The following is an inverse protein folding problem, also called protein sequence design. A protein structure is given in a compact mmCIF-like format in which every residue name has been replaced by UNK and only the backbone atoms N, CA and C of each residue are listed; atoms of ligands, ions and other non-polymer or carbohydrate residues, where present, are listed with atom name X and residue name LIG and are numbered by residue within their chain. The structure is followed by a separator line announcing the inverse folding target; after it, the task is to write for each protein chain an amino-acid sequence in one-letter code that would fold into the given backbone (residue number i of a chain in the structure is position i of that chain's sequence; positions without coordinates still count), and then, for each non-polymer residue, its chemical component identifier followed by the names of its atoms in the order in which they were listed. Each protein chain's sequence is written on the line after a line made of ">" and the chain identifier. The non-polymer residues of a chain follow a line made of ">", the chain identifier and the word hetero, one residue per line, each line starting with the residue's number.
data_IF_152271137215
#
_entry.id   IF_152271137215
#
_cell.length_a   1.000
_cell.length_b   1.000
_cell.length_c   1.000
_cell.angle_alpha   90.00
_cell.angle_beta   90.00
_cell.angle_gamma   90.00
#
_symmetry.space_group_name_H-M   'P 1'
#
loop_
_entity.id
_entity.type
_entity.pdbx_description
1 polymer ?
#
# COMPACT_ATOMS: atom_id res chain seq x y z
N UNK A 1 2.24 24.46 -21.29
CA UNK A 1 2.19 23.34 -20.94
C UNK A 1 2.71 22.46 -21.82
N UNK A 2 3.77 21.67 -20.13
CA UNK A 2 5.03 20.83 -21.29
C UNK A 2 3.95 19.65 -20.99
N UNK A 3 4.74 19.35 -22.62
CA UNK A 3 4.48 17.58 -22.33
C UNK A 3 5.90 16.63 -21.71
N UNK A 4 5.75 16.54 -20.84
CA UNK A 4 7.07 15.86 -20.20
C UNK A 4 6.69 13.85 -20.40
N UNK A 5 8.19 13.37 -20.99
CA UNK A 5 7.45 11.93 -21.12
C UNK A 5 8.16 11.19 -20.35
N UNK A 6 8.14 11.98 -19.06
CA UNK A 6 8.64 11.15 -17.46
C UNK A 6 8.13 11.75 -16.37
N UNK A 7 7.86 11.03 -15.45
CA UNK A 7 7.73 11.53 -13.94
C UNK A 7 8.77 12.09 -12.91
N UNK A 8 9.36 12.79 -12.25
CA UNK A 8 10.40 12.54 -11.76
C UNK A 8 9.44 13.50 -10.20
N UNK A 9 9.57 12.83 -9.15
CA UNK A 9 8.97 13.61 -7.71
C UNK A 9 10.05 13.52 -6.88
N UNK A 10 10.33 14.43 -6.31
CA UNK A 10 10.94 14.22 -4.46
C UNK A 10 10.31 13.85 -3.45
N UNK A 11 10.05 12.68 -3.01
CA UNK A 11 9.49 12.23 -2.20
C UNK A 11 8.76 13.02 -0.91
N UNK A 12 9.82 13.40 -0.42
CA UNK A 12 9.83 14.59 0.92
C UNK A 12 9.13 16.12 0.43
N UNK A 13 8.57 15.87 -0.58
CA UNK A 13 7.91 16.79 -1.56
C UNK A 13 6.21 16.69 -1.57
N UNK A 14 6.16 15.55 -1.46
CA UNK A 14 4.86 14.83 -1.62
C UNK A 14 4.11 14.63 -0.33
N UNK A 15 2.70 15.40 -0.67
CA UNK A 15 2.26 15.75 0.77
C UNK A 15 1.69 14.42 1.34
N UNK A 16 1.55 14.26 2.58
CA UNK A 16 1.08 13.27 3.19
C UNK A 16 -0.50 13.59 3.44
N UNK A 17 -1.37 11.99 3.33
CA UNK A 17 -2.59 11.74 2.93
C UNK A 17 -2.90 11.01 3.99
N UNK A 18 -4.03 11.53 4.55
CA UNK A 18 -4.82 9.94 5.32
C UNK A 18 -4.92 8.89 3.83
N UNK A 19 -4.56 7.29 4.60
CA UNK A 19 -4.96 6.13 3.73
C UNK A 19 -6.58 6.24 3.54
N UNK A 20 -6.64 5.40 2.22
CA UNK A 20 -8.15 5.25 2.12
C UNK A 20 -8.97 4.42 3.02
N UNK A 21 -8.51 3.49 3.75
CA UNK A 21 -8.55 2.76 4.97
C UNK A 21 -9.24 4.14 6.15
N UNK A 22 -8.64 5.18 5.97
CA UNK A 22 -8.83 6.20 7.13
C UNK A 22 -7.72 5.98 8.68
N UNK A 23 -6.90 4.63 8.48
CA UNK A 23 -6.17 4.90 9.23
C UNK A 23 -4.41 5.00 8.84
N UNK A 24 -3.30 5.49 9.16
CA UNK A 24 -2.43 5.92 8.64
C UNK A 24 -2.11 7.20 7.84
N UNK A 25 -0.86 7.31 7.00
CA UNK A 25 -1.00 8.51 6.05
C UNK A 25 0.21 7.34 5.01
N UNK A 26 0.07 8.28 4.05
CA UNK A 26 0.32 7.96 2.97
C UNK A 26 0.90 8.77 1.77
N UNK A 27 1.97 8.56 1.19
CA UNK A 27 2.70 9.58 0.38
C UNK A 27 2.13 8.96 -1.31
N UNK A 28 1.69 9.11 -2.33
CA UNK A 28 1.28 8.78 -3.10
C UNK A 28 2.17 8.71 -4.78
N UNK A 29 3.15 8.36 -4.70
CA UNK A 29 4.07 8.06 -5.89
C UNK A 29 3.96 8.65 -7.28
N UNK A 30 3.06 7.72 -7.28
CA UNK A 30 2.10 7.82 -8.73
C UNK A 30 0.84 6.84 -8.87
N UNK A 31 -0.33 7.97 -9.43
CA UNK A 31 -1.84 7.80 -8.98
C UNK A 31 -2.82 7.35 -10.79
N UNK A 32 -3.16 6.54 -10.70
CA UNK A 32 -3.92 6.04 -11.92
C UNK A 32 -4.14 7.16 -13.06
N UNK A 33 -4.43 8.44 -12.88
CA UNK A 33 -4.77 9.62 -13.44
C UNK A 33 -2.92 10.13 -14.60
N UNK A 34 -1.89 9.77 -13.99
CA UNK A 34 -1.24 10.06 -14.36
C UNK A 34 -0.31 9.44 -15.57
N UNK A 35 -1.14 8.02 -15.85
CA UNK A 35 -0.33 7.39 -16.76
C UNK A 35 -1.41 5.99 -17.48
N UNK A 36 -0.96 5.45 -18.30
CA UNK A 36 -2.32 4.15 -18.61
C UNK A 36 -1.72 2.93 -18.09
N UNK A 37 -0.76 2.66 -17.44
CA UNK A 37 -0.83 1.02 -17.66
C UNK A 37 -1.47 0.87 -16.02
N UNK A 38 -1.82 -0.37 -15.80
CA UNK A 38 -2.93 -0.92 -15.45
C UNK A 38 -2.44 -0.84 -13.15
N UNK A 39 -1.41 -0.14 -13.11
CA UNK A 39 -1.10 0.20 -12.00
C UNK A 39 -2.14 1.36 -11.20
N UNK A 40 -2.81 1.03 -10.58
CA UNK A 40 -4.08 1.88 -9.52
C UNK A 40 -2.99 3.26 -9.04
N UNK A 41 -1.80 2.71 -7.82
CA UNK A 41 -1.63 3.45 -7.24
C UNK A 41 0.00 2.85 -6.93
N UNK A 42 0.89 3.69 -6.72
CA UNK A 42 2.31 3.23 -5.98
C UNK A 42 2.90 4.31 -4.84
N UNK A 43 2.42 3.90 -3.23
CA UNK A 43 2.33 4.62 -2.70
C UNK A 43 3.79 4.26 -1.49
N UNK A 44 4.18 5.21 -0.35
CA UNK A 44 4.54 4.99 0.53
C UNK A 44 3.61 5.31 1.68
N UNK A 45 3.44 4.15 2.61
CA UNK A 45 2.69 3.74 3.60
C UNK A 45 3.09 4.28 5.51
N UNK A 46 2.87 5.06 5.95
CA UNK A 46 2.99 4.73 7.14
C UNK A 46 2.04 4.48 8.12
N UNK A 47 2.24 3.52 9.46
CA UNK A 47 1.26 3.18 10.09
C UNK A 47 1.85 3.07 11.32
N UNK A 48 1.05 3.41 12.38
CA UNK A 48 1.62 3.44 13.68
C UNK A 48 1.07 2.20 14.66
N UNK A 49 2.31 2.07 15.36
CA UNK A 49 1.82 0.49 16.27
C UNK A 49 0.89 0.68 16.76
N UNK A 50 -0.38 -0.51 16.91
CA UNK A 50 -1.77 -0.06 17.45
C UNK A 50 -2.57 -0.25 16.85
N UNK A 51 -2.65 0.71 15.29
CA UNK A 51 -3.34 0.57 14.70
C UNK A 51 -4.09 -0.79 13.67
N UNK A 52 -5.36 -0.98 13.65
CA UNK A 52 -5.69 -1.75 12.89
C UNK A 52 -6.63 -1.46 11.53
N UNK A 53 -5.93 -2.30 10.24
CA UNK A 53 -6.67 -1.86 9.08
C UNK A 53 -7.52 -2.94 8.86
N UNK A 54 -9.31 -2.42 9.07
CA UNK A 54 -10.38 -3.54 9.17
C UNK A 54 -9.82 -4.44 8.09
N UNK A 55 -10.64 -5.92 8.00
CA UNK A 55 -11.09 -6.82 6.87
C UNK A 55 -11.33 -6.28 5.59
N UNK A 56 -11.20 -6.31 4.26
CA UNK A 56 -11.51 -5.86 3.49
C UNK A 56 -11.06 -6.83 2.43
N UNK A 57 -11.83 -6.52 1.02
CA UNK A 57 -10.81 -7.18 -0.21
C UNK A 57 -11.27 -6.04 -1.10
N UNK A 58 -10.15 -6.43 -2.11
CA UNK A 58 -10.38 -5.54 -3.15
C UNK A 58 -10.61 -6.39 -4.71
N UNK A 59 -12.42 -6.26 -5.16
CA UNK A 59 -12.67 -7.42 -6.49
C UNK A 59 -11.84 -7.49 -7.16
N UNK A 60 -11.47 -6.22 -7.84
CA UNK A 60 -10.38 -6.23 -9.03
C UNK A 60 -8.95 -5.40 -9.33
N UNK A 61 -8.38 -5.89 -8.14
CA UNK A 61 -7.34 -5.34 -7.74
C UNK A 61 -6.34 -6.11 -7.32
N UNK A 62 -5.12 -6.43 -7.47
CA UNK A 62 -3.89 -7.00 -6.78
C UNK A 62 -3.28 -6.04 -6.15
N UNK A 63 -2.56 -6.28 -4.93
CA UNK A 63 -2.00 -5.44 -3.95
C UNK A 63 -0.48 -5.99 -3.78
N UNK A 64 0.85 -5.46 -4.24
CA UNK A 64 1.35 -5.63 -3.67
C UNK A 64 2.61 -4.85 -2.10
N UNK A 65 2.73 -5.74 -1.33
CA UNK A 65 3.48 -4.88 -0.26
C UNK A 65 5.10 -5.06 -0.10
N UNK A 66 5.44 -3.95 -0.13
CA UNK A 66 7.03 -4.33 0.30
C UNK A 66 6.85 -3.40 1.51
N UNK A 67 7.59 -4.07 2.69
CA UNK A 67 7.67 -3.96 4.16
C UNK A 67 9.34 -3.29 4.58
N UNK A 68 9.53 -1.99 4.31
CA UNK A 68 10.54 -1.77 4.39
C UNK A 68 11.21 -1.28 5.83
N UNK A 69 10.27 -1.16 6.95
CA UNK A 69 10.49 -1.53 8.14
C UNK A 69 9.80 -1.63 9.33
N UNK A 70 9.72 -2.31 10.16
CA UNK A 70 8.16 -2.34 11.27
C UNK A 70 7.77 -3.80 11.40
N UNK A 71 6.85 -4.04 11.79
CA UNK A 71 6.28 -5.47 12.20
C UNK A 71 4.69 -5.32 12.04
N UNK A 72 3.93 -5.95 11.22
CA UNK A 72 2.98 -6.36 10.77
C UNK A 72 2.09 -7.90 11.03
N UNK A 73 0.89 -8.25 11.75
CA UNK A 73 0.30 -9.20 11.51
C UNK A 73 -0.87 -9.50 10.35
N UNK A 74 -0.60 -10.05 9.43
CA UNK A 74 -1.57 -9.87 8.26
C UNK A 74 -2.56 -11.22 8.05
N UNK A 75 -3.50 -11.10 8.67
CA UNK A 75 -4.68 -12.21 8.49
C UNK A 75 -5.53 -12.27 7.58
N UNK A 76 -5.48 -13.11 6.97
CA UNK A 76 -6.38 -14.17 5.72
C UNK A 76 -6.97 -14.69 6.09
N UNK A 77 -8.28 -15.16 5.38
CA UNK A 77 -9.09 -16.51 5.86
C UNK A 77 -8.53 -17.63 5.98
N UNK A 78 -7.34 -17.80 5.62
CA UNK A 78 -6.56 -19.08 5.65
C UNK A 78 -5.58 -19.08 7.13
N UNK A 79 -5.08 -17.63 6.80
CA UNK A 79 -4.11 -17.73 7.80
C UNK A 79 -3.41 -16.36 8.68
N UNK A 80 -2.15 -16.34 9.43
CA UNK A 80 -1.73 -15.23 10.14
C UNK A 80 -0.37 -15.21 9.33
N UNK A 81 0.27 -14.10 9.06
CA UNK A 81 1.38 -14.26 8.06
C UNK A 81 1.69 -12.72 8.78
N UNK A 82 3.35 -13.17 9.53
CA UNK A 82 3.88 -11.98 10.36
C UNK A 82 4.74 -11.38 9.04
N UNK A 83 4.52 -9.83 8.44
CA UNK A 83 4.75 -9.21 7.66
C UNK A 83 6.30 -7.93 8.45
N UNK A 84 7.15 -8.43 8.17
CA UNK A 84 8.39 -7.73 9.15
C UNK A 84 9.38 -6.41 7.72
N UNK A 85 10.46 -5.44 8.11
CA UNK A 85 10.55 -4.88 6.71
C UNK A 85 11.73 -5.73 6.31
N UNK A 86 11.94 -5.56 5.31
CA UNK A 86 12.95 -6.31 4.17
C UNK A 86 12.15 -7.31 3.70
N UNK A 87 10.67 -7.50 3.91
CA UNK A 87 9.97 -8.58 3.50
C UNK A 87 9.58 -8.21 2.68
N UNK A 88 7.96 -8.68 1.88
CA UNK A 88 6.85 -8.96 0.56
C UNK A 88 6.50 -9.84 0.58
N UNK A 89 4.95 -9.33 0.26
CA UNK A 89 3.61 -9.77 0.36
C UNK A 89 2.55 -9.51 -0.75
N UNK A 90 2.77 -10.57 -1.05
CA UNK A 90 1.45 -10.42 -2.44
C UNK A 90 -0.10 -10.76 -2.09
N UNK A 91 -0.95 -10.08 -2.28
CA UNK A 91 -2.21 -10.12 -1.71
C UNK A 91 -3.11 -10.13 -3.46
N UNK A 92 -3.32 -11.11 -3.68
CA UNK A 92 -4.88 -11.20 -4.52
C UNK A 92 -6.11 -10.30 -4.95
N UNK A 93 -5.86 -10.08 -5.79
CA UNK A 93 -7.86 -9.20 -6.29
C UNK A 93 -8.58 -10.47 -4.80
N UNK A 94 -9.74 -9.95 -4.73
CA UNK A 94 -10.73 -11.17 -3.83
C UNK A 94 -10.33 -11.80 -2.56
N UNK A 95 -9.18 -11.76 -2.08
CA UNK A 95 -8.39 -12.24 -0.86
C UNK A 95 -8.60 -11.38 0.09
N UNK A 96 -9.78 -12.20 1.20
CA UNK A 96 -9.97 -10.68 2.74
C UNK A 96 -9.02 -10.66 3.16
N UNK A 97 -8.69 -9.58 3.93
CA UNK A 97 -7.28 -9.55 4.83
C UNK A 97 -7.62 -8.25 5.73
N UNK A 98 -6.66 -8.37 6.06
CA UNK A 98 -6.84 -7.41 8.00
C UNK A 98 -5.29 -7.24 8.20
N UNK A 99 -5.17 -6.05 8.55
CA UNK A 99 -3.50 -5.40 9.02
C UNK A 99 -3.81 -5.66 10.77
N UNK A 100 -3.07 -6.01 11.40
CA UNK A 100 -2.58 -5.33 12.78
C UNK A 100 -1.37 -4.89 12.85
N UNK A 101 -0.98 -3.63 12.99
CA UNK A 101 0.36 -3.06 13.02
C UNK A 101 0.86 -2.89 14.65
N UNK A 102 1.83 -4.08 14.67
CA UNK A 102 2.38 -4.55 16.11
C UNK A 102 3.44 -3.41 16.16
N UNK A 103 4.45 -2.81 15.30
CA UNK A 103 5.33 -1.60 15.66
C UNK A 103 5.11 -0.68 14.61
N UNK A 104 5.66 0.31 14.44
CA UNK A 104 5.46 1.49 13.66
C UNK A 104 6.22 0.94 12.65
N UNK A 105 5.52 0.94 11.44
CA UNK A 105 5.74 0.08 9.84
C UNK A 105 5.67 1.14 8.55
N UNK A 106 6.67 0.98 7.94
CA UNK A 106 6.88 2.11 6.28
C UNK A 106 6.84 0.84 5.75
N UNK A 107 5.92 1.03 4.73
CA UNK A 107 5.46 0.45 3.75
C UNK A 107 5.50 1.07 2.09
N UNK A 108 5.88 -0.27 0.98
CA UNK A 108 5.52 0.34 0.25
C UNK A 108 4.39 0.04 -0.15
N UNK A 109 3.01 0.63 -1.16
CA UNK A 109 1.68 -0.37 -1.58
C UNK A 109 2.02 -0.14 -2.98
N UNK A 110 1.90 -1.14 -3.76
CA UNK A 110 1.93 -1.04 -5.31
C UNK A 110 0.00 -1.87 -5.41
N UNK A 111 -0.96 -0.90 -6.15
CA UNK A 111 -2.04 -1.76 -6.47
C UNK A 111 -2.03 -1.73 -8.09
N UNK A 112 -2.50 -3.13 -8.77
CA UNK A 112 -2.77 -3.29 -9.86
C UNK A 112 -3.96 -3.90 -10.47
N UNK A 113 -4.58 -3.27 -11.22
CA UNK A 113 -5.95 -3.62 -12.15
C UNK A 113 -6.15 -4.97 -12.33
N UNK A 114 -6.93 -6.03 -12.44
CA UNK A 114 -7.26 -6.77 -12.54
C UNK A 114 -8.58 -7.14 -14.39
N UNK A 115 -8.04 -6.31 -14.58
CA UNK A 115 -9.48 -5.73 -15.13
C UNK A 115 -8.81 -5.51 -16.70
#
# INVERSE_FOLDING_TARGET
>A
MQNKKYLHKIISNIPSILTGHGVGEKRVFLSQKEHTSPITQIAQTYLQAGLIVKPHKHATMDEHFIFLCGKCKVTTDDEDILCEGGQYLFVPAGVNHQVNVLSDTELITIGVSTE
#
